data_IF_079013559222
#
_entry.id   IF_079013559222
#
_cell.length_a   1.000
_cell.length_b   1.000
_cell.length_c   1.000
_cell.angle_alpha   90.00
_cell.angle_beta   90.00
_cell.angle_gamma   90.00
#
_symmetry.space_group_name_H-M   'P 1'
#
loop_
_entity.id
_entity.type
_entity.pdbx_description
1 polymer ?
#
# COMPACT_ATOMS: atom_id res chain seq x y z
N UNK A 1 -2.78 8.21 26.94
CA UNK A 1 -2.46 7.03 26.47
C UNK A 1 -3.60 6.91 25.03
N UNK A 2 -2.81 7.20 23.82
CA UNK A 2 -3.63 7.36 22.53
C UNK A 2 -3.24 6.69 21.91
N UNK A 3 -3.76 5.45 21.79
CA UNK A 3 -3.70 4.52 20.39
C UNK A 3 -4.02 4.85 19.01
N UNK A 4 -2.97 5.30 18.33
CA UNK A 4 -4.03 6.19 16.76
C UNK A 4 -4.71 5.32 16.47
N UNK A 5 -5.55 5.59 15.63
CA UNK A 5 -6.43 5.28 15.04
C UNK A 5 -5.82 5.35 12.82
N UNK A 6 -6.24 4.34 13.04
CA UNK A 6 -5.48 4.04 11.44
C UNK A 6 -6.82 3.61 10.02
N UNK A 7 -6.46 3.88 9.49
CA UNK A 7 -7.44 3.73 7.88
C UNK A 7 -6.83 2.79 7.11
N UNK A 8 -7.77 1.80 6.53
CA UNK A 8 -7.00 0.71 5.77
C UNK A 8 -8.09 1.46 4.53
N UNK A 9 -6.63 1.23 3.46
CA UNK A 9 -6.96 2.19 2.48
C UNK A 9 -7.89 0.88 1.57
N UNK A 10 -8.06 0.37 1.30
CA UNK A 10 -8.78 -1.45 0.67
C UNK A 10 -9.90 -0.34 1.12
N UNK A 11 -10.86 -0.13 2.37
CA UNK A 11 -12.47 0.30 2.46
C UNK A 11 -12.67 1.26 1.14
N UNK A 12 -11.88 1.65 0.36
CA UNK A 12 -12.21 2.81 -1.15
C UNK A 12 -11.60 2.13 -2.04
N UNK A 13 -12.25 1.45 -2.29
CA UNK A 13 -11.84 0.62 -3.75
C UNK A 13 -12.23 2.10 -4.80
N UNK A 14 -11.79 2.03 -5.98
CA UNK A 14 -11.52 2.83 -7.02
C UNK A 14 -11.58 4.75 -6.50
N UNK A 15 -10.85 4.25 -5.62
CA UNK A 15 -10.43 6.45 -4.72
C UNK A 15 -8.90 6.48 -4.88
N UNK A 16 -8.17 7.19 -5.31
CA UNK A 16 -7.34 7.44 -5.58
C UNK A 16 -6.52 7.71 -4.16
N UNK A 17 -4.80 7.44 -3.61
CA UNK A 17 -4.26 7.69 -2.41
C UNK A 17 -4.52 9.18 -1.85
N UNK A 18 -4.48 10.14 -2.65
CA UNK A 18 -4.62 11.76 -2.15
C UNK A 18 -6.53 11.63 -1.88
N UNK A 19 -7.22 11.20 -1.98
CA UNK A 19 -8.75 11.25 -1.76
C UNK A 19 -8.86 10.12 -0.34
N UNK A 20 -8.16 9.28 -0.66
CA UNK A 20 -7.99 8.42 1.03
C UNK A 20 -7.22 9.27 2.13
N UNK A 21 -6.15 10.23 1.65
CA UNK A 21 -5.81 11.22 2.52
C UNK A 21 -6.42 11.69 3.10
N UNK A 22 -7.22 12.69 2.09
CA UNK A 22 -8.09 13.45 2.36
C UNK A 22 -8.90 12.96 3.10
N UNK A 23 -9.65 11.95 3.14
CA UNK A 23 -11.19 11.56 4.45
C UNK A 23 -10.47 11.09 5.18
N UNK A 24 -8.79 10.25 5.43
CA UNK A 24 -8.08 10.02 6.89
C UNK A 24 -8.29 11.49 7.50
N UNK A 25 -7.98 12.80 6.76
CA UNK A 25 -7.76 14.03 8.03
C UNK A 25 -9.23 14.38 8.11
N UNK A 26 -10.57 14.09 7.43
CA UNK A 26 -11.63 14.56 7.90
C UNK A 26 -12.05 13.84 8.80
N UNK A 27 -11.81 12.32 9.21
CA UNK A 27 -12.60 11.88 9.93
C UNK A 27 -11.09 11.66 11.32
N UNK A 28 -10.31 12.36 11.55
CA UNK A 28 -9.22 12.54 12.88
C UNK A 28 -8.60 11.94 12.98
N UNK A 29 -8.17 10.38 11.87
CA UNK A 29 -7.39 9.91 12.00
C UNK A 29 -5.93 10.10 11.99
N UNK A 30 -4.98 9.01 12.27
CA UNK A 30 -3.31 9.67 12.26
C UNK A 30 -2.60 8.95 11.27
N UNK A 31 -3.18 7.56 11.13
CA UNK A 31 -2.71 6.92 9.90
C UNK A 31 -2.84 6.24 8.84
N UNK A 32 -2.45 5.55 7.81
CA UNK A 32 -3.21 5.09 7.02
C UNK A 32 -2.36 3.64 6.10
N UNK A 33 -3.14 2.47 6.41
CA UNK A 33 -2.05 1.27 5.61
C UNK A 33 -2.82 1.54 4.49
N UNK A 34 -1.37 1.84 3.72
CA UNK A 34 -2.17 1.72 1.94
C UNK A 34 -1.82 0.61 1.52
N UNK A 35 -2.86 -0.18 0.75
CA UNK A 35 -2.68 -1.19 0.05
C UNK A 35 -1.96 -1.44 -1.62
N UNK A 36 -1.58 -2.51 -1.16
CA UNK A 36 -1.07 -3.05 -3.14
C UNK A 36 -0.79 -3.86 -3.17
N UNK A 37 -1.94 -4.20 -4.28
CA UNK A 37 -2.13 -5.54 -4.56
C UNK A 37 -1.37 -5.73 -6.41
N UNK A 38 -0.85 -6.72 -6.25
CA UNK A 38 0.12 -6.76 -7.49
C UNK A 38 -0.73 -7.25 -8.58
N UNK A 39 -1.06 -6.36 -9.88
CA UNK A 39 -1.64 -6.34 -11.16
C UNK A 39 -1.55 -8.15 -11.25
N UNK A 40 -2.21 -8.48 -12.50
CA UNK A 40 -2.13 -9.56 -12.77
C UNK A 40 -2.15 -10.71 -12.24
N UNK A 41 -2.80 -11.14 -10.95
CA UNK A 41 -3.11 -12.10 -9.56
C UNK A 41 -3.82 -12.84 -9.74
N UNK A 42 -3.83 -13.77 -8.79
CA UNK A 42 -5.18 -14.86 -9.02
C UNK A 42 -6.28 -14.18 -8.29
N UNK A 43 -6.09 -13.20 -7.87
CA UNK A 43 -7.50 -12.48 -6.92
C UNK A 43 -8.10 -11.51 -7.77
N UNK A 44 -9.13 -11.66 -8.37
CA UNK A 44 -10.40 -10.83 -9.17
C UNK A 44 -11.32 -9.84 -8.82
N UNK A 45 -11.43 -10.15 -7.02
CA UNK A 45 -12.08 -9.06 -6.42
C UNK A 45 -11.92 -8.87 -4.99
N UNK A 46 -12.16 -7.46 -4.76
CA UNK A 46 -12.39 -7.02 -4.07
C UNK A 46 -10.40 -5.68 -3.30
N UNK A 47 -10.24 -5.92 -5.29
CA UNK A 47 -8.49 -5.65 -5.73
C UNK A 47 -8.54 -3.92 -5.19
N UNK A 48 -8.03 -3.20 -4.10
CA UNK A 48 -7.97 -1.65 -3.62
C UNK A 48 -6.38 -1.55 -3.82
N UNK A 49 -5.88 -0.89 -4.96
CA UNK A 49 -4.59 -0.60 -5.31
C UNK A 49 -4.22 0.87 -5.22
N UNK A 50 -3.97 1.15 -3.83
CA UNK A 50 -3.28 2.51 -3.81
C UNK A 50 -1.86 3.61 -4.16
N UNK A 51 -0.85 2.68 -4.57
CA UNK A 51 0.47 2.77 -4.86
C UNK A 51 0.49 2.06 -6.34
N UNK A 52 0.98 2.59 -7.26
CA UNK A 52 1.85 1.31 -8.71
C UNK A 52 3.13 0.97 -8.08
N UNK A 53 3.27 -0.25 -8.06
CA UNK A 53 3.96 -1.47 -7.67
C UNK A 53 5.07 -1.44 -8.97
N UNK A 54 4.71 -1.49 -10.49
CA UNK A 54 5.50 -1.91 -11.27
C UNK A 54 6.49 -0.73 -11.45
N UNK A 55 6.92 0.26 -11.36
CA UNK A 55 7.83 0.98 -11.52
C UNK A 55 8.00 1.96 -9.99
N UNK A 56 7.53 1.19 -8.70
CA UNK A 56 8.06 1.25 -7.50
C UNK A 56 9.71 1.22 -7.40
N UNK A 57 10.04 2.48 -7.16
CA UNK A 57 11.59 2.37 -6.60
C UNK A 57 11.49 3.46 -5.79
N UNK A 58 13.08 3.99 -5.70
CA UNK A 58 13.35 5.06 -4.32
C UNK A 58 13.04 6.38 -4.56
N UNK A 59 12.69 6.60 -6.23
CA UNK A 59 12.08 8.06 -6.09
C UNK A 59 10.35 7.90 -5.74
N UNK A 60 9.96 6.86 -6.42
CA UNK A 60 8.26 6.69 -5.83
C UNK A 60 8.36 6.72 -4.25
N UNK A 61 9.03 5.79 -3.79
CA UNK A 61 9.18 5.73 -2.17
C UNK A 61 9.20 6.93 -1.13
N UNK A 62 10.30 7.64 -1.91
CA UNK A 62 10.87 9.13 -1.54
C UNK A 62 9.31 10.14 -1.28
N UNK A 63 8.49 9.82 -2.88
CA UNK A 63 7.84 10.84 -3.44
C UNK A 63 6.28 10.55 -1.88
N UNK A 64 6.13 8.79 -1.87
CA UNK A 64 5.07 8.37 -0.67
C UNK A 64 5.63 9.10 0.55
N UNK A 65 6.60 9.17 1.12
CA UNK A 65 6.83 9.87 1.90
C UNK A 65 7.09 11.04 2.30
N UNK A 66 7.23 11.53 1.63
CA UNK A 66 6.97 13.13 1.43
C UNK A 66 5.47 13.27 1.76
N UNK A 67 4.66 12.73 0.92
CA UNK A 67 3.32 12.85 0.96
C UNK A 67 2.16 12.80 1.88
N UNK A 68 2.73 11.32 2.91
CA UNK A 68 2.55 11.62 4.17
C UNK A 68 2.64 12.33 5.19
N UNK A 69 4.35 12.52 5.37
CA UNK A 69 4.44 13.69 6.11
C UNK A 69 4.32 14.86 5.82
N UNK A 70 3.94 15.35 4.41
CA UNK A 70 3.47 16.77 4.23
C UNK A 70 1.49 16.83 4.53
N UNK A 71 1.34 15.49 4.76
CA UNK A 71 -0.09 15.27 5.55
C UNK A 71 -0.22 15.37 7.04
N UNK A 72 1.16 15.26 7.66
CA UNK A 72 0.92 14.52 9.12
C UNK A 72 0.63 13.40 9.45
N UNK A 73 0.64 12.48 8.46
CA UNK A 73 -0.05 11.36 8.39
C UNK A 73 1.21 10.07 8.93
N UNK A 74 0.97 9.20 9.38
CA UNK A 74 1.79 8.01 9.41
C UNK A 74 1.31 6.95 8.54
N UNK A 75 2.61 6.38 7.92
CA UNK A 75 2.65 5.34 6.64
C UNK A 75 2.28 3.81 7.36
N UNK A 76 1.70 3.03 6.78
CA UNK A 76 2.01 1.74 6.89
C UNK A 76 1.70 1.19 5.12
N UNK A 77 2.82 0.33 4.98
CA UNK A 77 1.75 -0.50 3.47
C UNK A 77 1.68 -2.09 3.84
N UNK A 78 0.36 -2.40 3.40
CA UNK A 78 -0.17 -3.45 3.00
C UNK A 78 -0.24 -4.25 2.06
N UNK A 79 0.46 -5.58 2.07
CA UNK A 79 0.53 -6.10 0.65
C UNK A 79 0.16 -7.45 0.95
N UNK A 80 -0.84 -8.27 0.25
CA UNK A 80 -1.69 -9.78 0.58
C UNK A 80 -1.28 -10.63 0.02
N UNK A 81 -0.08 -10.41 -0.88
CA UNK A 81 0.28 -11.78 -1.85
C UNK A 81 0.37 -13.19 -0.98
N UNK A 82 0.02 -14.18 -1.98
CA UNK A 82 0.15 -15.86 -1.47
C UNK A 82 1.67 -16.41 -1.50
N UNK A 83 2.32 -16.30 -0.50
CA UNK A 83 3.78 -16.21 -1.04
C UNK A 83 4.40 -17.81 -0.71
N UNK A 84 3.51 -19.00 -0.17
CA UNK A 84 3.90 -20.29 0.30
C UNK A 84 3.28 -21.02 -1.01
N UNK A 85 2.08 -20.85 -0.92
CA UNK A 85 0.95 -21.80 -1.57
C UNK A 85 1.16 -21.60 -3.31
N UNK A 86 0.54 -22.66 -4.30
CA UNK A 86 0.09 -22.53 -5.57
C UNK A 86 1.60 -22.63 -6.02
N UNK A 87 1.18 -22.46 -7.72
CA UNK A 87 1.93 -22.47 -8.85
C UNK A 87 3.13 -21.55 -8.85
N UNK A 88 4.71 -22.23 -8.94
CA UNK A 88 5.68 -21.25 -8.92
C UNK A 88 5.40 -20.14 -9.66
N UNK A 89 4.70 -20.15 -10.98
CA UNK A 89 4.79 -18.99 -11.87
C UNK A 89 3.64 -18.16 -10.99
N UNK A 90 3.01 -18.30 -10.39
CA UNK A 90 2.15 -17.40 -9.80
C UNK A 90 2.90 -16.99 -8.28
N UNK A 91 3.71 -17.72 -7.80
CA UNK A 91 4.38 -17.49 -6.14
C UNK A 91 5.51 -16.86 -6.17
N UNK A 92 6.56 -16.75 -7.38
CA UNK A 92 7.84 -16.36 -7.32
C UNK A 92 7.80 -15.09 -7.63
N UNK A 93 6.61 -14.71 -8.65
CA UNK A 93 6.63 -12.60 -8.84
C UNK A 93 5.54 -12.15 -7.80
N UNK A 94 4.63 -12.92 -7.13
CA UNK A 94 4.19 -12.17 -5.40
C UNK A 94 5.26 -12.49 -4.42
N UNK A 95 6.04 -12.89 -4.36
CA UNK A 95 7.42 -12.59 -3.48
C UNK A 95 8.01 -11.63 -3.73
N UNK A 96 8.30 -11.19 -5.50
CA UNK A 96 9.05 -10.45 -5.76
C UNK A 96 8.31 -9.31 -6.18
N UNK A 97 7.10 -8.85 -5.68
CA UNK A 97 6.41 -8.06 -5.61
C UNK A 97 5.97 -7.16 -3.76
N UNK A 98 6.62 -8.34 -3.37
CA UNK A 98 6.54 -7.78 -1.80
C UNK A 98 8.09 -7.53 -1.55
N UNK A 99 9.16 -8.57 -2.26
CA UNK A 99 10.56 -7.73 -1.84
C UNK A 99 10.63 -5.97 -2.19
N UNK A 100 10.29 -5.84 -3.32
CA UNK A 100 9.95 -4.40 -4.26
C UNK A 100 10.07 -3.31 -3.37
N UNK A 101 8.58 -3.11 -2.75
CA UNK A 101 8.06 -2.78 -1.92
C UNK A 101 9.13 -2.43 -0.40
N UNK A 102 9.61 -3.57 0.01
CA UNK A 102 10.07 -3.86 1.31
C UNK A 102 11.86 -3.00 1.10
N UNK A 103 12.17 -3.08 -0.29
CA UNK A 103 13.55 -2.59 -0.88
C UNK A 103 13.50 -1.32 -0.92
N UNK A 104 12.71 -0.84 -1.29
CA UNK A 104 12.54 0.56 -1.46
C UNK A 104 11.88 1.46 -0.24
N UNK A 105 11.28 1.29 0.67
CA UNK A 105 10.39 1.97 1.45
C UNK A 105 11.67 1.80 2.88
N UNK A 106 12.92 1.18 2.93
CA UNK A 106 13.57 0.50 3.91
C UNK A 106 15.07 1.57 3.79
N UNK A 107 15.33 2.46 2.92
CA UNK A 107 16.03 2.98 2.45
C UNK A 107 16.23 4.76 2.60
#
# INVERSE_FOLDING_TARGET
MDNPIWVMSSAFPGRTLQEVIERTREIGAQGIEVCVFRQGGTRNDHIATHLEYEDFGPEQAQGVIDLFNGNGLRLSVGAYDNLIGGDAETRVPNQDHILRLIANLLN
#
